data_IF_597828264939
#
_entry.id   IF_597828264939
#
_cell.length_a   1.000
_cell.length_b   1.000
_cell.length_c   1.000
_cell.angle_alpha   90.00
_cell.angle_beta   90.00
_cell.angle_gamma   90.00
#
_symmetry.space_group_name_H-M   'P 1'
#
loop_
_entity.id
_entity.type
_entity.pdbx_description
1 polymer ?
#
# COMPACT_ATOMS: atom_id res chain seq x y z
N UNK A 1 -100.08 37.16 -16.58
CA UNK A 1 -98.96 38.13 -15.84
C UNK A 1 -98.48 37.01 -16.35
N UNK A 2 -96.68 37.37 -16.62
CA UNK A 2 -96.22 38.69 -17.32
C UNK A 2 -95.31 38.24 -18.29
N UNK A 3 -95.28 38.29 -19.27
CA UNK A 3 -94.54 39.20 -20.20
C UNK A 3 -92.92 39.37 -19.94
N UNK A 4 -91.97 38.90 -21.01
CA UNK A 4 -91.32 40.63 -21.97
C UNK A 4 -90.54 39.16 -22.41
N UNK A 5 -91.20 39.23 -23.79
CA UNK A 5 -90.58 39.69 -25.19
C UNK A 5 -89.00 39.76 -25.51
N UNK A 6 -88.45 39.72 -26.39
CA UNK A 6 -88.51 39.44 -27.64
C UNK A 6 -87.70 39.17 -28.99
N UNK A 7 -88.69 38.08 -29.74
CA UNK A 7 -87.79 38.21 -30.97
C UNK A 7 -87.34 38.94 -32.17
N UNK A 8 -86.30 39.20 -32.65
CA UNK A 8 -85.86 39.67 -34.09
C UNK A 8 -84.45 39.85 -34.35
N UNK A 9 -83.95 39.56 -35.44
CA UNK A 9 -84.26 39.36 -36.58
C UNK A 9 -82.93 39.55 -37.60
N UNK A 10 -82.27 39.13 -38.70
CA UNK A 10 -81.41 39.27 -39.27
C UNK A 10 -81.36 40.04 -40.34
N UNK A 11 -80.28 40.92 -40.84
CA UNK A 11 -80.17 41.95 -41.20
C UNK A 11 -80.88 43.28 -41.68
N UNK A 12 -80.26 44.91 -42.19
CA UNK A 12 -78.87 45.39 -42.37
C UNK A 12 -79.48 46.38 -42.02
N UNK A 13 -77.89 47.04 -42.45
CA UNK A 13 -77.48 48.55 -43.06
C UNK A 13 -77.15 49.20 -41.74
N UNK A 14 -76.33 49.72 -41.18
CA UNK A 14 -76.02 50.51 -40.46
C UNK A 14 -74.21 50.80 -39.81
N UNK A 15 -73.42 50.59 -40.62
CA UNK A 15 -71.78 50.58 -40.28
C UNK A 15 -71.97 49.71 -39.28
N UNK A 16 -71.26 48.44 -39.87
CA UNK A 16 -70.53 47.67 -39.39
C UNK A 16 -69.16 48.29 -39.11
N UNK A 17 -69.06 48.78 -38.16
CA UNK A 17 -67.93 48.39 -36.76
C UNK A 17 -67.72 47.00 -36.49
N UNK A 18 -67.14 46.34 -37.75
CA UNK A 18 -66.93 45.37 -37.69
C UNK A 18 -66.22 44.87 -36.49
N UNK A 19 -66.71 44.26 -35.56
CA UNK A 19 -65.69 44.74 -34.06
C UNK A 19 -64.37 43.46 -34.38
N UNK A 20 -64.24 43.65 -35.19
CA UNK A 20 -62.89 42.90 -35.69
C UNK A 20 -61.83 42.18 -34.37
N UNK A 21 -61.90 43.52 -33.44
CA UNK A 21 -61.07 42.64 -31.78
C UNK A 21 -61.72 41.10 -31.43
N UNK A 22 -63.33 41.60 -31.23
CA UNK A 22 -64.27 40.54 -30.84
C UNK A 22 -64.66 39.09 -31.81
N UNK A 23 -64.77 39.52 -32.82
CA UNK A 23 -64.47 38.59 -33.99
C UNK A 23 -63.38 37.78 -34.05
N UNK A 24 -62.14 38.48 -34.12
CA UNK A 24 -60.37 37.55 -33.63
C UNK A 24 -60.68 37.15 -32.60
N UNK A 25 -61.26 37.77 -31.44
CA UNK A 25 -60.79 36.85 -30.06
C UNK A 25 -61.62 35.33 -29.98
N UNK A 26 -62.88 35.65 -30.81
CA UNK A 26 -63.70 34.45 -30.45
C UNK A 26 -62.98 33.16 -31.78
N UNK A 27 -62.75 33.82 -32.67
CA UNK A 27 -62.28 33.13 -33.84
C UNK A 27 -60.83 32.56 -33.36
N UNK A 28 -60.07 33.37 -32.76
CA UNK A 28 -58.70 32.62 -31.82
C UNK A 28 -59.30 31.97 -30.39
N UNK A 29 -60.08 31.79 -29.91
CA UNK A 29 -60.57 31.44 -28.44
C UNK A 29 -61.10 29.93 -29.86
N UNK A 30 -61.71 29.93 -30.47
CA UNK A 30 -61.99 28.72 -31.44
C UNK A 30 -60.68 28.21 -32.25
N UNK A 31 -59.50 28.62 -32.70
CA UNK A 31 -58.82 28.21 -33.11
C UNK A 31 -58.06 27.68 -32.13
N UNK A 32 -57.76 27.86 -30.93
CA UNK A 32 -57.37 27.55 -29.85
C UNK A 32 -57.67 26.36 -29.10
N UNK A 33 -59.08 25.88 -29.45
CA UNK A 33 -59.50 24.57 -28.76
C UNK A 33 -58.82 23.31 -29.04
N UNK A 34 -58.28 23.01 -30.10
CA UNK A 34 -57.22 21.95 -30.48
C UNK A 34 -55.66 21.50 -29.70
N UNK A 35 -55.42 23.39 -29.04
CA UNK A 35 -54.36 23.61 -28.10
C UNK A 35 -54.67 23.26 -26.81
N UNK A 36 -55.93 23.47 -26.30
CA UNK A 36 -56.55 23.55 -25.07
C UNK A 36 -56.67 21.94 -24.43
N UNK A 37 -57.43 21.36 -26.05
CA UNK A 37 -57.11 19.85 -25.61
C UNK A 37 -56.11 19.08 -25.69
N UNK A 38 -55.18 19.62 -26.34
CA UNK A 38 -53.62 18.88 -26.34
C UNK A 38 -53.10 19.29 -24.80
N UNK A 39 -53.13 20.32 -24.39
CA UNK A 39 -52.72 20.82 -23.26
C UNK A 39 -53.13 19.85 -22.13
N UNK A 40 -54.85 19.88 -22.09
CA UNK A 40 -55.45 19.00 -20.94
C UNK A 40 -54.96 17.53 -21.92
N UNK A 41 -54.80 17.09 -22.57
CA UNK A 41 -54.19 15.60 -22.61
C UNK A 41 -52.36 15.43 -21.74
N UNK A 42 -51.84 16.74 -22.35
CA UNK A 42 -50.57 16.40 -21.84
C UNK A 42 -50.20 17.08 -20.09
N UNK A 43 -51.43 17.59 -19.19
CA UNK A 43 -52.00 17.40 -17.84
C UNK A 43 -51.98 16.44 -17.70
N UNK A 44 -53.05 15.28 -17.92
CA UNK A 44 -53.54 14.28 -17.77
C UNK A 44 -51.99 12.55 -17.95
N UNK A 45 -51.63 13.12 -18.83
CA UNK A 45 -50.32 12.38 -18.84
C UNK A 45 -49.29 12.63 -18.13
N UNK A 46 -48.88 14.01 -17.07
CA UNK A 46 -48.06 14.57 -16.34
C UNK A 46 -48.45 13.71 -15.27
N UNK A 47 -49.83 13.31 -14.77
CA UNK A 47 -50.68 13.14 -13.14
C UNK A 47 -50.31 11.32 -13.67
N UNK A 48 -50.43 10.77 -14.83
CA UNK A 48 -50.25 9.16 -15.01
C UNK A 48 -48.82 8.82 -14.83
N UNK A 49 -48.07 9.61 -15.31
CA UNK A 49 -46.32 9.82 -15.07
C UNK A 49 -46.25 9.80 -13.23
N UNK A 50 -46.54 10.79 -12.66
CA UNK A 50 -46.35 10.70 -11.23
C UNK A 50 -47.00 9.49 -10.40
N UNK A 51 -48.14 9.07 -10.58
CA UNK A 51 -48.79 7.74 -10.27
C UNK A 51 -48.08 6.92 -10.27
N UNK A 52 -47.66 6.70 -11.91
CA UNK A 52 -46.96 5.64 -12.02
C UNK A 52 -45.43 5.40 -11.48
N UNK A 53 -44.70 6.65 -11.21
CA UNK A 53 -43.65 7.10 -10.42
C UNK A 53 -44.06 6.68 -9.02
N UNK A 54 -45.04 6.78 -8.56
CA UNK A 54 -45.18 6.32 -6.65
C UNK A 54 -45.60 5.04 -7.30
N UNK A 55 -46.74 4.32 -8.03
CA UNK A 55 -46.31 2.87 -7.99
C UNK A 55 -44.67 2.09 -7.75
N UNK A 56 -44.11 2.47 -8.84
CA UNK A 56 -42.48 2.08 -8.86
C UNK A 56 -42.33 2.23 -7.59
N UNK A 57 -41.92 3.41 -6.88
CA UNK A 57 -41.40 3.54 -5.56
C UNK A 57 -41.78 2.50 -4.70
N UNK A 58 -43.22 2.03 -4.86
CA UNK A 58 -44.14 1.27 -3.72
C UNK A 58 -44.08 -0.11 -4.18
N UNK A 59 -43.40 -0.74 -5.64
CA UNK A 59 -42.93 -2.20 -5.41
C UNK A 59 -41.37 -1.89 -5.18
N UNK A 60 -40.77 -0.61 -5.55
CA UNK A 60 -38.85 -0.79 -5.40
C UNK A 60 -39.02 -0.66 -3.18
N UNK A 61 -39.74 -0.59 -2.72
CA UNK A 61 -40.02 -0.65 -1.35
C UNK A 61 -40.32 -1.85 -0.81
N UNK A 62 -41.00 -2.94 -1.65
CA UNK A 62 -41.72 -3.94 -1.50
C UNK A 62 -40.51 -4.97 -1.51
N UNK A 63 -39.76 -4.48 -2.79
CA UNK A 63 -38.49 -6.02 -3.36
C UNK A 63 -37.82 -5.32 -2.19
N UNK A 64 -37.23 -4.06 -1.74
CA UNK A 64 -36.02 -4.26 -0.68
C UNK A 64 -36.37 -4.92 0.71
N UNK A 65 -37.81 -4.55 1.31
CA UNK A 65 -38.09 -5.56 2.53
C UNK A 65 -38.27 -6.72 2.00
N UNK A 66 -38.51 -7.30 0.73
CA UNK A 66 -38.18 -8.69 0.58
C UNK A 66 -37.27 -9.25 0.25
N UNK A 67 -36.12 -8.46 -0.06
CA UNK A 67 -34.32 -9.00 0.24
C UNK A 67 -34.01 -8.97 1.62
N UNK A 68 -34.51 -7.93 2.66
CA UNK A 68 -33.83 -7.95 3.54
C UNK A 68 -34.70 -9.32 4.28
N UNK A 69 -36.08 -9.72 4.22
CA UNK A 69 -36.80 -10.93 4.59
C UNK A 69 -35.69 -12.12 4.24
N UNK A 70 -35.40 -12.53 2.89
CA UNK A 70 -34.53 -13.11 2.54
C UNK A 70 -32.80 -13.39 2.85
N UNK A 71 -32.40 -12.54 3.83
CA UNK A 71 -31.23 -12.52 4.10
C UNK A 71 -30.96 -13.16 5.46
N UNK A 72 -30.50 -14.05 5.83
CA UNK A 72 -30.22 -14.96 6.77
C UNK A 72 -29.61 -14.40 7.84
N UNK A 73 -28.73 -13.12 7.72
CA UNK A 73 -28.26 -12.96 8.95
C UNK A 73 -29.10 -11.74 9.30
N UNK A 74 -30.37 -11.57 8.88
CA UNK A 74 -31.14 -10.78 9.67
C UNK A 74 -31.70 -11.65 11.05
N UNK A 75 -31.47 -12.87 11.03
CA UNK A 75 -32.24 -13.71 12.14
C UNK A 75 -31.32 -14.18 13.23
N UNK A 76 -31.35 -13.72 14.09
CA UNK A 76 -30.59 -14.44 15.55
C UNK A 76 -29.39 -14.15 14.89
N UNK A 77 -28.49 -13.55 13.86
CA UNK A 77 -26.71 -13.71 13.68
C UNK A 77 -26.28 -13.73 14.90
N UNK A 78 -24.89 -14.78 14.56
CA UNK A 78 -24.19 -15.05 15.81
C UNK A 78 -23.10 -12.98 15.84
N UNK A 79 -23.18 -13.11 17.41
CA UNK A 79 -22.79 -11.69 17.27
C UNK A 79 -21.45 -12.02 17.82
N UNK A 80 -20.34 -10.79 17.92
CA UNK A 80 -18.64 -10.87 18.78
C UNK A 80 -18.69 -9.39 19.33
N UNK A 81 -18.34 -9.82 20.80
CA UNK A 81 -17.68 -8.61 21.41
C UNK A 81 -16.59 -9.13 22.17
N UNK A 82 -15.49 -8.53 22.28
CA UNK A 82 -14.00 -8.14 22.69
C UNK A 82 -14.10 -7.56 24.36
N UNK A 83 -12.95 -8.21 24.88
CA UNK A 83 -12.97 -7.05 26.41
C UNK A 83 -12.00 -6.25 25.87
N UNK A 84 -11.52 -5.86 25.13
CA UNK A 84 -10.54 -4.74 24.73
C UNK A 84 -10.71 -4.85 22.97
N UNK A 85 -10.91 -4.04 22.02
CA UNK A 85 -10.90 -3.64 21.24
C UNK A 85 -9.20 -3.24 20.83
N UNK A 86 -8.92 -2.69 21.14
CA UNK A 86 -7.22 -2.35 21.21
C UNK A 86 -6.01 -3.11 21.27
N UNK A 87 -6.93 -4.12 21.60
CA UNK A 87 -6.12 -5.19 21.52
C UNK A 87 -6.03 -6.05 20.49
N UNK A 88 -7.76 -7.01 20.51
CA UNK A 88 -8.28 -7.77 19.57
C UNK A 88 -9.86 -7.13 18.71
N UNK A 89 -9.58 -7.17 17.53
CA UNK A 89 -10.79 -7.45 16.86
C UNK A 89 -11.27 -8.39 16.58
N UNK A 90 -12.75 -8.55 16.33
CA UNK A 90 -13.09 -10.28 16.15
C UNK A 90 -14.59 -9.64 15.01
N UNK A 91 -15.11 -10.82 14.31
CA UNK A 91 -15.95 -10.20 13.60
C UNK A 91 -16.45 -12.22 13.27
N UNK A 92 -17.76 -12.20 13.99
CA UNK A 92 -18.62 -13.95 13.87
C UNK A 92 -19.41 -13.32 12.53
N UNK A 93 -18.82 -15.04 11.68
CA UNK A 93 -20.00 -15.31 10.60
C UNK A 93 -21.51 -15.79 11.08
N UNK A 94 -22.24 -15.94 10.36
CA UNK A 94 -23.84 -16.63 10.70
C UNK A 94 -23.62 -18.00 11.15
N UNK A 95 -23.83 -18.53 12.20
CA UNK A 95 -23.98 -19.81 13.05
C UNK A 95 -22.28 -20.47 13.68
N UNK A 96 -21.24 -18.88 13.57
CA UNK A 96 -20.08 -19.21 14.93
C UNK A 96 -20.39 -19.65 16.06
N UNK A 97 -19.79 -20.60 16.27
CA UNK A 97 -20.07 -21.18 17.60
C UNK A 97 -20.12 -20.26 18.66
N UNK A 98 -20.93 -20.57 19.18
CA UNK A 98 -21.05 -19.76 20.80
C UNK A 98 -20.21 -20.37 21.64
N UNK A 99 -19.87 -19.08 22.38
CA UNK A 99 -19.21 -19.20 23.77
C UNK A 99 -18.20 -18.34 24.40
N UNK A 100 -18.04 -18.27 25.04
CA UNK A 100 -16.64 -17.27 25.71
C UNK A 100 -15.42 -18.18 25.53
N UNK A 101 -14.51 -17.61 24.93
CA UNK A 101 -12.89 -17.60 24.59
C UNK A 101 -12.01 -17.03 25.34
N UNK A 102 -10.49 -17.20 26.07
CA UNK A 102 -9.58 -16.28 26.60
C UNK A 102 -8.73 -16.33 25.67
N UNK A 103 -8.34 -15.27 24.82
CA UNK A 103 -7.47 -15.15 24.38
C UNK A 103 -6.44 -14.33 24.78
N UNK A 104 -4.93 -14.73 24.96
CA UNK A 104 -3.78 -13.91 25.02
C UNK A 104 -2.64 -13.80 24.03
N UNK A 105 -2.57 -12.38 23.32
CA UNK A 105 -1.92 -12.32 22.64
C UNK A 105 -0.15 -12.33 22.68
N UNK A 106 0.41 -13.18 22.45
CA UNK A 106 2.24 -12.91 23.07
C UNK A 106 2.86 -11.68 22.37
N UNK A 107 2.76 -12.02 20.48
CA UNK A 107 3.04 -11.54 19.69
C UNK A 107 2.40 -10.91 18.42
N UNK A 108 2.14 -9.96 17.92
CA UNK A 108 1.35 -9.54 16.39
C UNK A 108 2.44 -10.00 15.68
N UNK A 109 2.16 -10.36 14.42
CA UNK A 109 2.77 -10.64 12.82
C UNK A 109 3.27 -9.54 12.34
N UNK A 110 4.75 -9.32 12.26
CA UNK A 110 5.74 -8.14 11.32
C UNK A 110 5.74 -8.64 10.47
N UNK A 111 5.95 -7.72 9.04
CA UNK A 111 6.42 -8.06 8.01
C UNK A 111 8.01 -7.17 8.21
N UNK A 112 8.98 -7.73 7.02
CA UNK A 112 9.79 -6.90 7.27
C UNK A 112 10.57 -5.53 6.35
N UNK A 113 11.03 -4.82 7.20
CA UNK A 113 10.84 -3.70 6.65
C UNK A 113 12.59 -3.01 7.05
N UNK A 114 13.49 -2.51 5.90
CA UNK A 114 14.80 -1.93 5.65
C UNK A 114 14.39 -0.33 5.35
N UNK A 115 15.49 0.19 5.88
CA UNK A 115 16.15 1.28 5.23
C UNK A 115 17.45 1.79 4.91
N UNK A 116 17.70 2.35 3.97
CA UNK A 116 19.49 1.71 3.06
C UNK A 116 19.16 3.90 2.75
N UNK A 117 20.12 4.88 3.99
CA UNK A 117 19.92 5.98 3.70
C UNK A 117 21.41 6.78 3.61
N UNK A 118 21.47 7.79 3.04
CA UNK A 118 22.95 8.38 2.43
C UNK A 118 23.14 9.41 1.24
N UNK A 119 21.83 8.65 0.59
CA UNK A 119 22.15 9.38 -0.51
C UNK A 119 21.42 10.66 -0.85
N UNK A 120 22.34 11.62 -1.44
CA UNK A 120 22.24 13.33 -1.52
C UNK A 120 21.02 13.46 -2.57
N UNK A 121 20.59 12.37 -3.59
CA UNK A 121 19.70 12.89 -4.69
C UNK A 121 19.45 11.38 -5.14
N UNK A 122 18.02 11.53 -6.11
CA UNK A 122 17.24 10.05 -6.33
C UNK A 122 18.29 9.68 -7.56
N UNK A 123 19.03 10.49 -8.48
CA UNK A 123 19.78 10.13 -9.39
C UNK A 123 21.28 9.47 -9.28
N UNK A 124 21.49 8.88 -7.61
CA UNK A 124 22.67 9.38 -6.81
C UNK A 124 22.88 7.44 -7.31
N UNK A 125 24.06 6.52 -7.18
CA UNK A 125 23.95 5.21 -7.68
C UNK A 125 23.63 4.62 -6.81
N UNK A 126 22.96 3.41 -6.93
CA UNK A 126 22.31 2.49 -5.90
C UNK A 126 23.67 1.70 -5.75
N UNK A 127 24.58 2.20 -5.65
CA UNK A 127 25.91 0.83 -5.33
C UNK A 127 25.79 -0.45 -4.91
N UNK A 128 25.03 -1.15 -6.46
CA UNK A 128 25.13 -2.33 -6.71
C UNK A 128 26.19 -3.38 -7.26
N UNK A 129 26.77 -4.28 -6.20
CA UNK A 129 27.54 -5.54 -6.50
C UNK A 129 27.82 -5.42 -8.33
N UNK A 130 29.13 -5.48 -8.82
CA UNK A 130 29.28 -5.68 -10.24
C UNK A 130 29.39 -7.47 -10.31
N UNK A 131 29.69 -7.92 -9.24
CA UNK A 131 29.95 -9.31 -9.81
C UNK A 131 28.46 -10.12 -9.36
N UNK A 132 28.56 -9.86 -8.23
CA UNK A 132 27.03 -10.27 -7.46
C UNK A 132 25.74 -10.03 -7.85
N UNK A 133 25.66 -8.40 -7.99
CA UNK A 133 24.64 -7.60 -8.40
C UNK A 133 23.69 -7.57 -6.64
N UNK A 134 22.92 -6.92 -7.18
CA UNK A 134 22.05 -6.58 -5.82
C UNK A 134 20.98 -7.98 -5.76
N UNK A 135 20.80 -8.29 -4.84
CA UNK A 135 19.70 -9.55 -4.39
C UNK A 135 18.73 -9.17 -3.26
N UNK A 136 17.31 -9.55 -3.54
CA UNK A 136 15.99 -9.49 -2.84
C UNK A 136 15.27 -10.88 -2.56
N UNK A 137 15.42 -11.21 -1.17
CA UNK A 137 14.93 -12.71 -1.08
C UNK A 137 13.26 -12.18 -0.28
N UNK A 138 12.72 -13.16 -1.16
CA UNK A 138 10.90 -12.53 -0.55
C UNK A 138 10.17 -14.74 -0.34
N UNK A 139 10.62 -14.16 0.67
CA UNK A 139 9.65 -16.02 1.49
C UNK A 139 11.29 -17.22 1.34
N UNK A 140 11.17 -18.09 0.15
CA UNK A 140 12.08 -18.77 -0.32
C UNK A 140 12.55 -18.61 -1.78
N UNK A 141 12.81 -17.61 -2.43
CA UNK A 141 13.05 -16.77 -3.70
C UNK A 141 13.55 -15.83 -3.69
N UNK A 142 14.78 -15.95 -3.94
CA UNK A 142 15.71 -15.19 -4.22
C UNK A 142 15.85 -13.85 -5.41
N UNK A 143 15.46 -12.78 -5.80
CA UNK A 143 15.69 -12.23 -7.11
C UNK A 143 17.16 -11.47 -7.41
N UNK A 144 17.33 -11.25 -8.44
CA UNK A 144 19.13 -10.83 -8.22
C UNK A 144 19.12 -9.65 -9.88
N UNK A 145 19.36 -8.73 -9.83
CA UNK A 145 19.44 -7.84 -10.61
C UNK A 145 20.41 -8.13 -12.62
N UNK A 146 21.15 -9.51 -12.24
CA UNK A 146 21.33 -10.40 -12.95
C UNK A 146 20.65 -11.04 -13.68
N UNK A 147 19.26 -10.86 -13.32
CA UNK A 147 18.69 -11.74 -13.72
C UNK A 147 18.05 -13.26 -13.42
N UNK A 148 18.37 -13.58 -11.72
CA UNK A 148 17.93 -14.99 -11.24
C UNK A 148 16.75 -14.05 -10.16
N UNK A 149 16.16 -15.22 -10.58
CA UNK A 149 15.67 -16.52 -11.13
C UNK A 149 15.23 -16.24 -12.65
N UNK A 150 15.62 -16.90 -13.60
CA UNK A 150 15.24 -16.64 -15.47
C UNK A 150 14.05 -15.83 -15.60
N UNK A 151 14.03 -14.48 -16.14
CA UNK A 151 13.01 -13.64 -16.53
C UNK A 151 13.17 -12.72 -15.52
N UNK A 152 13.41 -12.35 -14.70
CA UNK A 152 13.59 -11.26 -13.78
C UNK A 152 14.52 -10.37 -14.30
N UNK A 153 13.78 -9.28 -14.58
CA UNK A 153 14.47 -8.11 -15.19
C UNK A 153 15.88 -7.70 -14.68
N UNK A 154 17.02 -7.68 -15.71
CA UNK A 154 18.24 -7.42 -15.17
C UNK A 154 18.55 -5.76 -15.10
N UNK A 155 19.33 -5.26 -14.68
CA UNK A 155 19.75 -3.84 -13.97
C UNK A 155 21.25 -3.89 -13.50
N UNK A 156 22.09 -2.61 -14.90
CA UNK A 156 22.79 -2.91 -14.17
C UNK A 156 23.76 -2.63 -12.98
N UNK A 157 24.75 -2.43 -12.82
CA UNK A 157 26.12 -2.03 -11.25
C UNK A 157 25.87 -0.44 -11.15
N UNK A 158 25.94 0.06 -11.94
CA UNK A 158 25.41 1.62 -12.38
C UNK A 158 24.43 2.05 -12.85
N UNK A 159 23.43 1.43 -11.85
CA UNK A 159 22.06 1.82 -11.95
C UNK A 159 22.08 3.13 -10.88
N UNK A 160 21.28 3.51 -10.81
CA UNK A 160 20.65 4.97 -9.88
C UNK A 160 19.86 3.90 -9.01
N UNK A 161 19.77 4.59 -7.58
CA UNK A 161 18.55 4.58 -6.13
C UNK A 161 17.17 4.56 -6.97
N UNK A 162 17.35 5.48 -7.74
CA UNK A 162 15.17 5.48 -8.35
C UNK A 162 15.23 4.45 -9.12
N UNK A 163 15.96 3.94 -10.07
CA UNK A 163 15.57 2.68 -10.87
C UNK A 163 15.67 1.13 -10.09
N UNK A 164 16.57 1.41 -8.94
CA UNK A 164 16.68 0.27 -8.06
C UNK A 164 15.72 -0.54 -7.69
N UNK A 165 14.95 1.17 -7.07
CA UNK A 165 13.46 1.22 -6.82
C UNK A 165 12.29 0.25 -7.48
N UNK A 166 12.18 1.05 -9.00
CA UNK A 166 11.58 0.60 -9.56
C UNK A 166 12.02 -1.07 -9.83
N UNK A 167 13.01 -1.22 -9.71
CA UNK A 167 13.25 -2.63 -10.73
C UNK A 167 12.79 -3.48 -9.15
N UNK A 168 12.94 -3.12 -7.85
CA UNK A 168 12.15 -3.65 -6.79
C UNK A 168 10.70 -4.09 -7.26
N UNK A 169 10.26 -2.58 -7.25
CA UNK A 169 8.56 -2.59 -7.96
C UNK A 169 8.45 -3.43 -8.50
N UNK A 170 8.90 -3.31 -9.66
CA UNK A 170 8.69 -4.27 -11.06
C UNK A 170 8.80 -5.64 -11.16
N UNK A 171 9.19 -6.30 -10.12
CA UNK A 171 9.41 -8.01 -9.88
C UNK A 171 7.35 -8.22 -9.74
N UNK A 172 6.84 -7.57 -9.15
CA UNK A 172 5.41 -7.57 -8.79
C UNK A 172 4.91 -8.61 -7.84
N UNK A 173 6.14 -8.96 -6.94
CA UNK A 173 6.26 -9.87 -5.76
C UNK A 173 5.64 -9.18 -4.56
N UNK A 174 5.74 -9.76 -3.24
CA UNK A 174 5.51 -9.27 -1.94
C UNK A 174 5.84 -8.29 -1.05
N UNK A 175 6.77 -7.36 -1.77
CA UNK A 175 7.73 -6.49 -1.81
C UNK A 175 7.19 -5.09 -2.57
N UNK A 176 7.48 -3.83 -1.84
CA UNK A 176 7.71 -2.38 -2.14
C UNK A 176 8.84 -2.11 -1.74
N UNK A 177 9.46 -1.21 -2.77
CA UNK A 177 10.25 -0.28 -2.44
C UNK A 177 10.08 1.42 -2.98
N UNK A 178 10.43 2.40 -1.67
CA UNK A 178 10.18 3.78 -1.76
C UNK A 178 11.43 4.75 -1.51
N UNK A 179 11.48 5.72 -2.27
CA UNK A 179 12.27 6.75 -1.81
C UNK A 179 11.54 7.77 -1.29
N UNK A 180 12.46 8.02 0.23
CA UNK A 180 11.64 9.16 0.83
C UNK A 180 12.41 9.81 1.19
N UNK A 181 12.45 11.18 1.78
CA UNK A 181 13.48 11.89 1.93
C UNK A 181 13.61 12.49 3.60
N UNK A 182 14.52 12.42 3.58
CA UNK A 182 14.95 12.17 5.48
C UNK A 182 14.70 13.59 6.03
N UNK A 183 16.17 14.17 6.16
CA UNK A 183 16.38 15.50 6.93
C UNK A 183 16.15 16.52 6.01
N UNK A 184 16.83 16.57 4.80
CA UNK A 184 16.01 17.97 4.09
C UNK A 184 15.54 17.14 2.40
N UNK A 185 16.09 18.28 1.67
CA UNK A 185 15.82 18.21 0.27
C UNK A 185 16.44 17.21 -0.46
N UNK A 186 17.77 17.20 0.19
CA UNK A 186 19.13 16.79 -0.45
C UNK A 186 19.10 15.47 -0.05
N UNK A 187 18.35 14.96 1.05
CA UNK A 187 18.87 13.70 1.75
C UNK A 187 17.67 12.92 1.73
N UNK A 188 18.74 11.88 1.22
CA UNK A 188 17.16 10.54 0.82
C UNK A 188 17.34 9.23 1.12
N UNK A 189 16.53 8.56 1.30
CA UNK A 189 16.84 6.98 1.93
C UNK A 189 15.26 5.77 1.18
N UNK A 190 15.99 4.74 0.66
CA UNK A 190 15.46 3.61 -0.04
C UNK A 190 14.80 2.84 1.13
N UNK A 191 13.50 2.83 1.15
CA UNK A 191 12.85 2.10 2.00
C UNK A 191 12.12 1.00 1.52
N UNK A 192 12.53 -0.26 2.17
CA UNK A 192 12.39 -1.66 1.39
C UNK A 192 11.23 -2.32 2.40
N UNK A 193 10.15 -2.69 1.86
CA UNK A 193 9.44 -3.33 2.93
C UNK A 193 8.24 -4.43 2.17
N UNK A 194 8.57 -5.50 3.09
CA UNK A 194 7.34 -6.55 2.87
C UNK A 194 5.66 -6.11 2.82
N UNK A 195 4.82 -6.76 2.21
CA UNK A 195 3.84 -6.23 1.70
C UNK A 195 2.35 -7.39 2.73
N UNK A 196 3.84 -8.14 2.66
CA UNK A 196 2.79 -9.50 3.75
C UNK A 196 3.44 -9.97 5.53
N UNK A 197 3.01 -9.85 6.10
CA UNK A 197 3.69 -10.44 7.61
C UNK A 197 3.75 -11.87 7.82
N UNK A 198 4.44 -11.91 8.61
CA UNK A 198 5.32 -13.43 9.03
C UNK A 198 6.36 -13.97 8.49
N UNK A 199 6.85 -15.13 8.93
CA UNK A 199 8.18 -15.65 8.92
C UNK A 199 8.43 -16.23 7.16
N UNK A 200 7.39 -16.78 7.03
CA UNK A 200 6.93 -17.21 5.68
C UNK A 200 7.05 -16.27 4.44
N UNK A 201 6.90 -15.05 4.96
CA UNK A 201 6.88 -14.25 3.75
C UNK A 201 8.40 -13.06 4.16
N UNK A 202 9.02 -13.29 4.82
CA UNK A 202 10.39 -12.78 5.29
C UNK A 202 11.24 -12.37 3.92
N UNK A 203 11.76 -10.86 3.96
CA UNK A 203 12.19 -10.18 3.02
C UNK A 203 13.52 -9.86 3.57
N UNK A 204 14.59 -10.14 2.90
CA UNK A 204 15.78 -9.86 3.03
C UNK A 204 16.42 -9.19 1.53
N UNK A 205 17.73 -8.85 2.08
CA UNK A 205 18.60 -8.15 0.78
C UNK A 205 20.15 -7.93 0.63
N UNK A 206 20.70 -8.45 0.27
CA UNK A 206 22.08 -8.31 -0.30
C UNK A 206 22.42 -7.45 -1.38
N UNK A 207 24.21 -7.50 -1.83
CA UNK A 207 24.41 -6.90 -2.68
C UNK A 207 24.58 -5.57 -2.94
N UNK A 208 24.55 -4.90 -2.06
CA UNK A 208 24.77 -3.19 -1.95
C UNK A 208 26.28 -3.13 -1.21
N UNK A 209 26.85 -3.02 -2.73
CA UNK A 209 28.36 -2.67 -2.46
C UNK A 209 28.69 -1.62 -2.56
N UNK A 210 29.60 -1.13 -1.56
CA UNK A 210 29.53 0.25 -1.30
C UNK A 210 30.71 0.75 -1.77
N UNK A 211 31.52 0.23 -2.25
CA UNK A 211 32.43 0.74 -2.99
C UNK A 211 33.00 -0.30 -4.51
N UNK A 212 33.41 0.28 -5.57
CA UNK A 212 33.76 -0.79 -6.29
C UNK A 212 35.20 -1.16 -5.69
N UNK A 213 35.01 -2.85 -4.95
CA UNK A 213 36.06 -2.78 -4.15
C UNK A 213 37.46 -2.85 -5.00
N UNK A 214 38.78 -2.76 -4.54
CA UNK A 214 40.18 -2.80 -5.15
C UNK A 214 40.58 -4.28 -5.86
N UNK A 215 41.16 -4.27 -6.92
CA UNK A 215 40.97 -5.46 -7.59
C UNK A 215 42.25 -6.34 -6.54
N UNK A 216 42.24 -7.78 -6.12
CA UNK A 216 43.27 -8.44 -5.46
C UNK A 216 43.90 -9.45 -6.07
N UNK A 217 44.86 -9.76 -6.38
CA UNK A 217 45.69 -10.86 -6.99
C UNK A 217 46.61 -11.25 -5.61
N UNK A 218 46.15 -12.54 -5.19
CA UNK A 218 46.89 -12.98 -4.35
C UNK A 218 47.64 -14.08 -4.49
N UNK A 219 49.29 -13.72 -4.22
CA UNK A 219 50.18 -15.65 -4.84
C UNK A 219 50.78 -15.90 -3.42
N UNK A 220 50.17 -16.83 -2.98
CA UNK A 220 49.98 -18.19 -2.15
C UNK A 220 51.46 -18.15 -1.53
N UNK A 221 51.42 -18.34 -0.62
CA UNK A 221 53.01 -18.77 0.68
C UNK A 221 53.10 -20.07 0.16
N UNK A 222 54.21 -20.70 0.12
CA UNK A 222 54.84 -21.94 -0.55
C UNK A 222 55.57 -22.43 0.33
N UNK A 223 55.79 -22.40 1.48
CA UNK A 223 56.48 -22.64 2.75
C UNK A 223 58.05 -21.90 2.84
N UNK A 224 58.68 -20.99 1.90
CA UNK A 224 59.55 -20.88 1.49
C UNK A 224 59.86 -19.15 1.26
N UNK A 225 58.56 -18.86 1.00
CA UNK A 225 58.60 -17.11 0.42
C UNK A 225 56.79 -16.52 1.16
N UNK A 226 56.93 -15.75 1.30
CA UNK A 226 55.75 -15.29 2.35
C UNK A 226 54.74 -14.83 1.57
N UNK A 227 53.02 -14.90 1.50
CA UNK A 227 52.30 -15.01 0.80
C UNK A 227 52.17 -13.24 0.83
N UNK A 228 51.60 -13.17 -0.66
CA UNK A 228 51.87 -11.50 -1.20
C UNK A 228 50.44 -11.49 -2.13
N UNK A 229 50.11 -9.89 -2.05
CA UNK A 229 48.86 -9.46 -2.38
C UNK A 229 48.85 -8.17 -3.24
N UNK A 230 48.99 -8.28 -4.41
CA UNK A 230 48.73 -6.97 -5.36
C UNK A 230 47.59 -6.51 -5.16
N UNK A 231 47.17 -5.16 -4.29
CA UNK A 231 45.91 -4.65 -4.46
C UNK A 231 45.90 -2.98 -5.34
N UNK A 232 45.41 -3.09 -6.53
CA UNK A 232 44.99 -1.99 -6.98
C UNK A 232 43.76 -1.34 -6.57
N UNK A 233 43.84 0.22 -6.50
CA UNK A 233 43.02 0.46 -5.56
C UNK A 233 41.98 1.55 -6.73
N UNK A 234 40.86 1.77 -6.18
CA UNK A 234 40.13 2.74 -7.32
C UNK A 234 40.05 4.32 -6.50
N UNK A 235 39.51 4.77 -7.21
CA UNK A 235 39.13 6.07 -6.84
C UNK A 235 37.90 5.84 -5.78
N UNK A 236 38.08 7.00 -4.44
CA UNK A 236 36.91 7.07 -3.90
C UNK A 236 36.12 8.28 -4.20
N UNK A 237 35.05 8.63 -3.83
CA UNK A 237 34.33 9.90 -3.59
C UNK A 237 34.16 10.12 -2.24
N UNK A 238 34.02 11.46 -2.04
CA UNK A 238 34.10 12.46 -0.51
C UNK A 238 32.99 11.34 0.32
N UNK A 239 33.86 10.95 1.49
CA UNK A 239 33.36 10.39 2.59
C UNK A 239 33.10 8.80 2.62
N UNK A 240 33.53 8.36 1.45
CA UNK A 240 33.72 6.98 1.04
C UNK A 240 34.61 6.01 2.36
N UNK A 241 34.47 4.97 2.67
CA UNK A 241 35.16 4.23 3.57
C UNK A 241 35.48 3.02 2.96
N UNK A 242 36.96 2.62 3.32
CA UNK A 242 37.84 1.67 2.53
C UNK A 242 38.35 0.70 3.67
N UNK A 243 38.51 -0.84 3.92
CA UNK A 243 39.20 -1.30 5.22
C UNK A 243 39.53 -2.40 4.59
N UNK A 244 41.07 -2.72 4.63
CA UNK A 244 41.64 -3.43 4.20
C UNK A 244 42.76 -3.83 5.05
N UNK A 245 42.93 -5.45 5.78
CA UNK A 245 43.95 -5.99 6.63
C UNK A 245 43.72 -5.34 8.09
N UNK A 246 42.33 -4.83 8.76
CA UNK A 246 41.53 -4.14 9.59
C UNK A 246 42.20 -2.78 9.64
N UNK A 247 42.95 -2.23 9.13
CA UNK A 247 42.66 -0.57 8.42
C UNK A 247 41.34 -0.06 7.67
N UNK A 248 40.73 1.06 8.14
CA UNK A 248 39.84 1.89 7.73
C UNK A 248 40.13 3.57 6.89
N UNK A 249 40.24 3.17 5.83
CA UNK A 249 40.63 4.69 5.40
C UNK A 249 39.01 5.62 5.26
N UNK A 250 39.39 6.58 5.00
CA UNK A 250 37.97 7.29 4.66
C UNK A 250 38.25 8.71 4.23
N UNK A 251 37.81 8.81 2.59
CA UNK A 251 38.03 9.90 1.76
C UNK A 251 37.55 10.90 2.26
N UNK A 252 38.81 12.43 2.27
CA UNK A 252 38.59 13.82 2.65
C UNK A 252 37.12 14.19 1.93
N UNK A 253 37.15 15.55 2.28
CA UNK A 253 35.62 16.23 1.60
C UNK A 253 35.93 16.27 -0.21
N UNK A 254 36.69 16.57 -0.62
CA UNK A 254 36.86 16.17 -2.23
C UNK A 254 37.30 15.03 -2.77
N UNK A 255 37.05 13.65 -1.91
CA UNK A 255 37.51 12.44 -2.49
C UNK A 255 38.96 12.38 -2.38
N UNK A 256 39.34 10.72 -3.00
CA UNK A 256 40.40 10.55 -2.89
C UNK A 256 40.68 9.98 -4.39
N UNK A 257 41.71 10.15 -4.95
CA UNK A 257 42.06 9.20 -6.34
C UNK A 257 42.53 7.67 -5.71
N UNK A 258 43.13 7.02 -6.91
CA UNK A 258 43.14 5.42 -6.52
C UNK A 258 44.69 6.40 -5.92
N UNK A 259 45.97 6.70 -6.42
CA UNK A 259 47.04 6.46 -5.93
C UNK A 259 47.21 7.50 -4.39
N UNK A 260 45.70 8.47 -4.30
CA UNK A 260 46.30 9.04 -3.08
C UNK A 260 45.90 7.54 -1.68
N UNK A 261 44.54 6.81 -2.18
CA UNK A 261 44.66 5.40 -1.89
C UNK A 261 45.58 4.85 -1.13
N UNK A 262 46.16 4.62 -2.38
CA UNK A 262 47.67 4.01 -2.45
C UNK A 262 48.72 4.15 -1.51
N UNK A 263 49.16 5.20 -1.84
CA UNK A 263 49.67 6.03 -0.78
C UNK A 263 49.47 6.54 0.70
N UNK A 264 48.01 6.34 1.02
CA UNK A 264 47.62 6.23 2.37
C UNK A 264 47.79 4.69 2.71
N UNK A 265 47.94 3.54 2.12
CA UNK A 265 48.53 2.84 2.88
C UNK A 265 49.54 2.25 2.75
N UNK A 266 50.57 2.88 1.88
CA UNK A 266 52.14 3.31 1.53
C UNK A 266 52.78 2.39 2.99
N UNK A 267 53.76 1.50 2.82
CA UNK A 267 55.00 1.48 4.09
C UNK A 267 54.49 1.47 5.40
N UNK A 268 53.53 0.76 5.80
CA UNK A 268 53.04 0.33 6.77
C UNK A 268 53.50 -0.94 7.58
N UNK A 269 54.13 -0.87 8.77
CA UNK A 269 54.43 -2.20 9.53
C UNK A 269 52.96 -2.92 10.16
N UNK A 270 53.04 -4.04 10.40
CA UNK A 270 51.64 -4.89 11.10
C UNK A 270 51.99 -4.16 12.37
N UNK A 271 50.52 -3.92 12.81
CA UNK A 271 50.23 -3.22 14.36
C UNK A 271 50.22 -1.96 14.25
N UNK A 272 50.45 -0.77 13.09
CA UNK A 272 50.16 0.37 12.42
C UNK A 272 48.71 0.60 12.85
N UNK A 273 48.16 1.36 13.84
CA UNK A 273 47.53 1.84 14.26
C UNK A 273 47.05 3.12 13.25
N UNK A 274 45.45 3.38 12.78
CA UNK A 274 44.70 4.36 12.35
C UNK A 274 45.56 5.51 12.37
N UNK A 275 45.95 5.70 14.09
CA UNK A 275 46.52 7.39 14.18
C UNK A 275 48.00 7.56 13.60
N UNK A 276 48.19 6.49 13.90
CA UNK A 276 50.18 5.95 13.73
C UNK A 276 50.33 5.76 12.05
N UNK A 277 49.43 5.22 11.35
CA UNK A 277 49.47 5.64 10.04
C UNK A 277 49.36 6.81 9.47
N UNK A 278 48.29 7.43 10.17
CA UNK A 278 47.66 8.60 9.82
C UNK A 278 49.04 9.39 10.03
N UNK A 279 50.00 9.72 10.84
CA UNK A 279 50.77 9.98 11.30
C UNK A 279 52.20 9.80 10.44
N UNK A 280 52.87 9.09 9.99
CA UNK A 280 53.48 8.40 9.25
C UNK A 280 53.39 8.89 7.95
N UNK A 281 52.02 8.71 7.38
CA UNK A 281 51.90 9.62 5.61
C UNK A 281 51.43 10.42 5.41
N UNK A 282 51.13 11.48 6.80
CA UNK A 282 51.14 12.72 6.57
C UNK A 282 49.54 12.92 6.15
N UNK A 283 48.16 12.00 6.87
CA UNK A 283 47.05 11.97 6.12
C UNK A 283 46.28 13.23 6.51
N UNK A 284 45.15 13.46 5.58
CA UNK A 284 44.00 14.89 6.05
C UNK A 284 43.86 15.15 4.65
N UNK A 285 42.49 15.82 4.37
CA UNK A 285 41.72 16.00 3.79
C UNK A 285 42.39 16.27 2.36
N UNK A 286 43.54 17.45 2.51
CA UNK A 286 44.39 17.37 1.19
C UNK A 286 45.24 16.35 0.47
N UNK A 287 45.54 15.64 1.38
CA UNK A 287 46.07 13.85 1.21
C UNK A 287 44.82 12.91 0.97
N UNK A 288 43.89 13.48 0.43
CA UNK A 288 42.67 12.52 -0.32
C UNK A 288 41.86 12.07 1.00
N UNK A 289 42.32 11.63 2.29
CA UNK A 289 41.48 11.38 3.17
C UNK A 289 42.08 11.15 4.28
N UNK A 290 41.86 10.42 5.64
CA UNK A 290 42.48 9.73 6.45
C UNK A 290 41.87 8.19 7.84
N UNK A 291 42.94 7.30 7.83
CA UNK A 291 42.40 6.61 8.44
C UNK A 291 41.60 6.68 9.54
N UNK A 292 40.39 6.22 10.04
CA UNK A 292 39.51 6.39 11.05
C UNK A 292 39.35 5.39 11.88
N UNK A 293 39.67 4.42 11.76
CA UNK A 293 39.57 3.42 12.49
C UNK A 293 40.42 1.87 12.24
N UNK A 294 40.48 1.41 13.34
CA UNK A 294 41.31 0.27 12.95
C UNK A 294 43.20 -0.04 13.58
N UNK A 295 43.65 -1.47 13.47
CA UNK A 295 44.53 -1.43 13.52
C UNK A 295 45.23 -2.61 12.25
N UNK A 296 46.55 -2.50 11.38
CA UNK A 296 47.34 -3.57 10.53
C UNK A 296 47.41 -4.69 10.99
N UNK A 297 47.06 -5.69 10.91
CA UNK A 297 46.92 -6.97 11.40
C UNK A 297 47.65 -8.10 10.45
N UNK A 298 48.34 -9.03 10.94
CA UNK A 298 49.04 -10.12 10.13
C UNK A 298 49.57 -9.37 8.53
N UNK A 299 49.74 -8.38 8.15
CA UNK A 299 49.95 -8.15 6.71
C UNK A 299 51.28 -6.41 6.95
N UNK A 300 51.76 -6.52 6.20
CA UNK A 300 52.71 -5.31 6.25
C UNK A 300 52.28 -4.63 4.50
N UNK A 301 52.71 -3.36 4.48
CA UNK A 301 52.49 -3.04 2.86
C UNK A 301 54.08 -2.27 2.45
N UNK A 302 53.84 -2.25 1.22
CA UNK A 302 55.03 -1.93 0.60
C UNK A 302 55.25 -0.32 -0.23
N UNK A 303 55.63 -0.30 -0.86
CA UNK A 303 55.83 1.09 -1.66
C UNK A 303 54.74 0.91 -2.86
N UNK A 304 53.82 2.34 -2.69
CA UNK A 304 52.63 2.47 -3.35
C UNK A 304 53.39 2.89 -5.16
N UNK A 305 53.09 2.74 -6.26
CA UNK A 305 53.11 2.60 -7.39
C UNK A 305 52.13 3.66 -8.01
N UNK A 306 52.76 4.76 -8.99
CA UNK A 306 52.01 5.95 -9.37
C UNK A 306 50.51 5.44 -10.26
N UNK A 307 50.58 4.08 -10.70
CA UNK A 307 48.88 3.57 -11.35
C UNK A 307 48.25 3.22 -10.31
N UNK A 308 48.57 3.56 -8.61
CA UNK A 308 47.27 3.00 -7.37
C UNK A 308 47.68 1.59 -7.03
N UNK A 309 48.51 1.09 -7.24
CA UNK A 309 48.64 -0.35 -7.25
C UNK A 309 49.77 -0.48 -5.85
N UNK A 310 49.62 -1.26 -4.84
CA UNK A 310 50.56 -1.95 -3.80
C UNK A 310 50.25 -3.45 -3.29
N UNK A 311 51.49 -3.47 -2.81
CA UNK A 311 51.47 -5.15 -2.26
C UNK A 311 51.45 -5.39 -1.26
N UNK A 312 50.76 -5.74 -0.12
CA UNK A 312 50.32 -6.67 1.04
C UNK A 312 51.66 -7.90 1.02
N UNK A 313 52.27 -7.61 2.09
CA UNK A 313 53.13 -8.98 2.77
C UNK A 313 52.30 -9.84 3.77
N UNK A 314 52.04 -10.76 4.13
CA UNK A 314 52.01 -11.60 5.43
C UNK A 314 52.81 -11.96 6.36
N UNK A 315 52.47 -11.08 7.52
CA UNK A 315 53.67 -11.46 8.24
C UNK A 315 53.74 -12.77 9.28
N UNK A 316 52.75 -13.37 9.35
CA UNK A 316 52.58 -14.06 10.18
C UNK A 316 53.08 -15.72 9.78
N UNK A 317 53.15 -16.05 8.23
CA UNK A 317 53.51 -17.13 8.30
C UNK A 317 54.30 -17.42 6.83
N UNK A 318 54.88 -18.42 6.07
CA UNK A 318 55.71 -18.51 5.25
C UNK A 318 54.56 -19.70 3.78
N UNK A 319 53.61 -20.46 4.35
CA UNK A 319 52.90 -20.79 4.30
C UNK A 319 51.50 -20.11 3.90
N UNK A 320 50.52 -20.93 2.94
CA UNK A 320 49.10 -20.31 2.28
C UNK A 320 48.67 -20.18 3.57
N UNK A 321 47.70 -18.82 3.71
CA UNK A 321 46.90 -18.29 4.95
C UNK A 321 45.49 -17.80 4.31
N UNK A 322 45.04 -17.16 4.72
CA UNK A 322 43.45 -16.55 4.72
C UNK A 322 44.21 -15.32 3.37
N UNK A 323 43.99 -15.49 2.32
CA UNK A 323 43.93 -14.49 0.84
C UNK A 323 43.03 -13.38 1.70
N UNK A 324 43.97 -11.84 1.43
CA UNK A 324 43.48 -10.72 1.51
C UNK A 324 42.23 -10.01 1.46
N UNK A 325 41.07 -9.62 1.91
CA UNK A 325 40.10 -9.00 1.63
C UNK A 325 40.00 -7.40 1.98
N UNK A 326 38.84 -7.37 1.22
CA UNK A 326 38.81 -5.67 1.09
C UNK A 326 36.87 -5.73 2.01
N UNK A 327 36.86 -4.47 2.22
CA UNK A 327 35.54 -4.02 2.68
C UNK A 327 34.78 -3.05 2.26
N UNK A 328 33.93 -2.14 2.35
CA UNK A 328 33.50 -0.36 1.77
C UNK A 328 32.55 -0.11 2.14
N UNK A 329 32.51 1.21 2.11
CA UNK A 329 30.86 1.83 2.31
C UNK A 329 30.99 2.94 1.56
N UNK A 330 29.83 3.58 0.69
CA UNK A 330 29.61 4.46 -0.39
C UNK A 330 29.81 5.67 0.51
N UNK A 331 30.09 6.77 0.57
CA UNK A 331 29.29 8.06 0.48
C UNK A 331 28.85 7.89 1.68
N UNK A 332 28.93 7.66 3.29
CA UNK A 332 28.14 7.40 4.36
C UNK A 332 26.77 6.59 3.89
N UNK A 333 26.83 5.60 3.27
CA UNK A 333 25.36 4.78 2.93
C UNK A 333 25.45 4.08 4.66
N UNK A 334 23.91 4.36 5.14
CA UNK A 334 23.67 3.53 6.28
C UNK A 334 22.22 2.59 5.91
N UNK A 335 22.75 1.07 6.40
CA UNK A 335 21.53 0.33 6.24
C UNK A 335 21.11 0.10 7.54
N UNK A 336 19.96 -0.17 7.73
CA UNK A 336 18.99 -0.28 8.97
C UNK A 336 18.11 -0.98 8.68
N UNK A 337 17.36 -2.45 9.91
CA UNK A 337 16.72 -3.17 9.66
C UNK A 337 15.66 -2.36 10.98
N UNK A 338 14.27 -1.83 10.23
CA UNK A 338 13.18 -1.22 10.78
C UNK A 338 12.50 -1.93 11.76
N UNK A 339 12.33 -3.52 11.27
CA UNK A 339 11.31 -4.58 11.64
C UNK A 339 11.51 -6.12 11.17
N UNK A 340 11.68 -7.10 11.48
CA UNK A 340 12.12 -8.37 10.68
C UNK A 340 10.62 -8.97 10.91
N UNK A 341 10.78 -9.77 9.85
CA UNK A 341 9.52 -10.28 9.76
C UNK A 341 9.23 -11.42 10.68
N UNK A 342 8.09 -11.45 11.47
CA UNK A 342 7.93 -12.20 12.48
C UNK A 342 5.99 -12.78 12.24
N UNK A 343 5.81 -14.05 12.94
CA UNK A 343 4.87 -14.38 13.35
C UNK A 343 4.03 -14.55 14.29
N UNK A 344 2.34 -13.90 14.05
CA UNK A 344 1.84 -13.82 15.78
C UNK A 344 1.92 -15.18 16.07
N UNK A 345 1.93 -14.79 17.54
CA UNK A 345 2.07 -15.64 18.60
C UNK A 345 0.81 -15.76 19.73
N UNK A 346 0.06 -16.24 20.03
CA UNK A 346 -1.07 -16.28 20.93
C UNK A 346 -1.45 -17.46 21.89
N UNK A 347 -2.29 -17.47 22.63
CA UNK A 347 -2.92 -18.18 23.20
C UNK A 347 -4.21 -18.60 23.25
N UNK A 348 -5.39 -19.70 22.83
CA UNK A 348 -6.56 -19.49 23.05
C UNK A 348 -7.13 -21.22 23.96
N UNK A 349 -7.38 -20.43 25.02
CA UNK A 349 -8.25 -21.01 25.91
C UNK A 349 -6.85 -21.89 26.71
N UNK A 350 -5.65 -21.38 26.81
CA UNK A 350 -4.28 -22.16 27.38
C UNK A 350 -3.56 -22.95 26.10
N UNK A 351 -4.06 -22.97 24.51
CA UNK A 351 -3.42 -23.79 23.56
C UNK A 351 -2.77 -23.08 22.66
N UNK A 352 -1.33 -23.04 22.22
CA UNK A 352 -0.73 -21.97 21.99
C UNK A 352 -1.34 -22.21 20.27
N UNK A 353 -1.05 -21.07 19.55
CA UNK A 353 -1.46 -20.76 18.11
C UNK A 353 -0.23 -19.48 17.27
N UNK A 354 0.41 -20.56 16.17
CA UNK A 354 1.39 -19.75 15.48
C UNK A 354 0.77 -19.42 14.07
N UNK A 355 0.81 -17.97 13.65
CA UNK A 355 0.23 -17.45 12.16
C UNK A 355 0.95 -16.69 11.72
N UNK A 356 1.00 -16.90 10.32
CA UNK A 356 1.89 -15.74 9.23
C UNK A 356 1.21 -14.27 9.37
N UNK A 357 -0.12 -14.40 10.04
CA UNK A 357 -0.95 -13.01 9.34
C UNK A 357 -1.47 -12.85 11.22
N UNK A 358 -2.13 -11.35 11.21
CA UNK A 358 -3.06 -11.05 12.08
C UNK A 358 -4.23 -11.19 12.28
N UNK A 359 -5.04 -11.60 10.89
CA UNK A 359 -5.94 -12.19 10.39
C UNK A 359 -6.32 -13.67 10.76
N UNK A 360 -6.84 -13.87 11.37
CA UNK A 360 -7.38 -15.59 11.90
C UNK A 360 -8.46 -15.97 11.92
N UNK A 361 -8.67 -17.22 11.20
CA UNK A 361 -10.24 -17.47 10.37
C UNK A 361 -10.16 -18.30 11.24
N UNK A 362 -9.51 -19.40 11.45
CA UNK A 362 -9.35 -20.79 11.66
C UNK A 362 -8.89 -21.70 12.67
N UNK A 363 -9.15 -20.99 13.60
CA UNK A 363 -8.89 -21.08 15.43
C UNK A 363 -10.42 -20.92 15.88
N UNK A 364 -11.15 -20.52 15.96
CA UNK A 364 -12.72 -20.69 15.72
C UNK A 364 -13.90 -20.70 15.17
N UNK A 365 -14.23 -21.67 15.05
CA UNK A 365 -15.21 -22.26 13.99
C UNK A 365 -16.58 -20.43 13.35
N UNK A 366 -16.11 -20.44 12.64
CA UNK A 366 -17.75 -19.39 11.98
C UNK A 366 -16.68 -17.71 12.98
N UNK A 367 -15.03 -17.83 13.16
CA UNK A 367 -14.98 -16.44 13.54
C UNK A 367 -13.67 -16.04 13.37
N UNK A 368 -13.53 -14.87 12.61
CA UNK A 368 -12.01 -13.77 12.28
C UNK A 368 -11.83 -13.10 13.55
N UNK A 369 -10.74 -13.10 14.06
CA UNK A 369 -9.93 -12.63 14.59
C UNK A 369 -8.74 -11.55 13.84
N UNK A 370 -8.45 -10.69 14.25
CA UNK A 370 -7.82 -9.18 13.81
C UNK A 370 -6.92 -9.27 15.29
N UNK A 371 -5.83 -9.60 14.91
CA UNK A 371 -4.62 -8.83 16.55
C UNK A 371 -4.00 -7.98 16.08
N UNK A 372 -4.62 -6.87 16.84
CA UNK A 372 -3.94 -5.27 16.62
C UNK A 372 -2.80 -5.11 17.52
N UNK A 373 -2.59 -5.43 18.56
CA UNK A 373 -1.84 -5.19 19.61
C UNK A 373 -1.18 -6.27 20.71
N UNK A 374 0.19 -6.59 20.60
CA UNK A 374 0.96 -7.35 22.10
C UNK A 374 -0.14 -7.10 23.49
N UNK A 375 -0.51 -8.42 24.26
CA UNK A 375 -0.82 -8.31 25.74
C UNK A 375 -1.06 -9.56 26.20
N UNK A 376 -0.35 -9.20 27.76
CA UNK A 376 0.29 -10.07 28.50
C UNK A 376 -0.92 -10.39 29.57
N UNK A 377 -1.80 -9.66 29.17
CA UNK A 377 -3.77 -9.95 30.04
C UNK A 377 -4.26 -10.70 28.63
N UNK A 378 -4.93 -11.69 29.58
CA UNK A 378 -6.33 -12.51 28.92
C UNK A 378 -7.61 -11.77 28.48
N UNK A 379 -7.68 -11.59 27.10
CA UNK A 379 -9.18 -11.22 26.69
C UNK A 379 -9.95 -12.27 26.41
N UNK A 380 -10.84 -11.81 26.53
CA UNK A 380 -12.53 -12.32 26.56
C UNK A 380 -13.07 -12.26 25.13
N UNK A 381 -13.05 -13.33 24.44
CA UNK A 381 -13.91 -12.92 22.86
C UNK A 381 -15.10 -13.70 23.36
N UNK A 382 -16.66 -12.93 23.67
CA UNK A 382 -17.44 -13.37 23.40
C UNK A 382 -18.59 -13.64 22.19
N UNK A 383 -18.92 -14.94 22.08
CA UNK A 383 -19.76 -14.90 20.49
C UNK A 383 -20.77 -15.53 21.11
N UNK A 384 -21.96 -14.72 21.30
CA UNK A 384 -23.43 -14.83 21.64
C UNK A 384 -24.66 -14.77 20.44
N UNK A 385 -25.55 -15.05 20.77
CA UNK A 385 -26.51 -15.19 19.64
C UNK A 385 -27.19 -13.49 19.43
N UNK A 386 -27.10 -12.73 18.40
CA UNK A 386 -27.54 -11.70 18.44
C UNK A 386 -29.26 -11.74 18.35
N UNK A 387 -29.51 -10.23 18.30
CA UNK A 387 -30.92 -9.88 18.76
C UNK A 387 -32.24 -10.54 17.05
N UNK A 388 -32.83 -10.95 17.52
CA UNK A 388 -33.96 -11.90 16.56
C UNK A 388 -34.84 -10.88 16.03
N UNK A 389 -34.21 -10.15 14.25
CA UNK A 389 -34.91 -9.46 13.92
C UNK A 389 -36.25 -9.66 12.85
N UNK A 390 -36.68 -10.89 13.52
CA UNK A 390 -38.00 -11.40 12.55
C UNK A 390 -39.22 -10.55 12.64
N UNK A 391 -39.42 -10.34 14.17
CA UNK A 391 -40.93 -9.69 13.66
C UNK A 391 -40.56 -8.47 13.28
N UNK A 392 -39.75 -7.63 13.21
CA UNK A 392 -39.36 -6.09 12.34
C UNK A 392 -39.24 -6.80 11.11
N UNK A 393 -38.64 -7.24 10.50
CA UNK A 393 -38.74 -7.86 8.86
C UNK A 393 -39.97 -8.31 8.83
N UNK A 394 -41.09 -9.15 8.99
CA UNK A 394 -42.06 -9.79 8.84
C UNK A 394 -43.00 -8.18 9.07
N UNK A 395 -43.05 -7.42 9.49
CA UNK A 395 -43.39 -6.11 9.90
C UNK A 395 -43.80 -5.31 8.83
N UNK A 396 -42.48 -5.22 8.23
CA UNK A 396 -41.82 -4.12 7.14
C UNK A 396 -42.26 -4.62 6.31
N UNK A 397 -42.44 -6.13 5.68
CA UNK A 397 -42.98 -6.55 4.65
C UNK A 397 -44.28 -6.46 4.45
N UNK A 398 -44.89 -6.82 5.69
CA UNK A 398 -46.57 -6.97 5.51
C UNK A 398 -46.87 -5.14 5.06
N UNK A 399 -45.78 -4.04 6.39
CA UNK A 399 -46.38 -2.58 5.88
C UNK A 399 -46.05 -2.56 4.48
N UNK A 400 -45.02 -2.26 3.23
CA UNK A 400 -44.37 -2.79 2.25
C UNK A 400 -46.19 -3.12 1.38
N UNK A 401 -46.16 -4.52 1.62
CA UNK A 401 -47.44 -4.77 0.70
C UNK A 401 -48.72 -4.00 0.84
N UNK A 402 -49.14 -3.73 2.20
CA UNK A 402 -50.30 -3.07 2.51
C UNK A 402 -50.31 -1.78 1.77
N UNK A 403 -49.17 -0.68 1.64
CA UNK A 403 -48.70 0.35 1.13
C UNK A 403 -48.78 0.30 -0.06
N UNK A 404 -48.54 -0.29 -0.98
CA UNK A 404 -48.76 -0.92 -2.68
C UNK A 404 -50.13 -1.24 -2.88
N UNK A 405 -50.56 -2.10 -1.92
CA UNK A 405 -52.34 -2.48 -2.11
C UNK A 405 -53.39 -1.07 -2.25
N UNK A 406 -52.67 -0.55 -0.57
CA UNK A 406 -53.35 0.93 -0.68
C UNK A 406 -53.61 1.62 -1.85
N UNK A 407 -52.06 1.94 -2.57
CA UNK A 407 -51.59 2.68 -3.64
C UNK A 407 -52.60 2.35 -4.68
N UNK A 408 -52.28 1.09 -4.86
CA UNK A 408 -53.18 0.54 -6.39
C UNK A 408 -54.44 0.16 -6.47
N UNK A 409 -55.14 0.42 -4.92
CA UNK A 409 -56.70 0.69 -4.54
C UNK A 409 -57.38 2.05 -5.03
N UNK A 410 -56.37 2.84 -4.04
CA UNK A 410 -56.74 4.58 -4.18
C UNK A 410 -56.12 4.38 -6.06
N UNK A 411 -55.40 4.40 -6.70
CA UNK A 411 -55.13 4.84 -7.93
C UNK A 411 -56.52 4.05 -8.99
N UNK A 412 -56.92 2.84 -8.65
CA UNK A 412 -57.72 2.32 -9.38
C UNK A 412 -59.24 2.35 -9.19
N UNK A 413 -59.23 3.64 -8.05
CA UNK A 413 -60.81 3.62 -7.41
C UNK A 413 -61.79 4.06 -8.71
N UNK A 414 -63.14 3.62 -8.91
CA UNK A 414 -64.13 3.84 -9.52
C UNK A 414 -64.96 4.97 -8.60
N UNK A 415 -66.23 5.52 -9.36
CA UNK A 415 -67.58 6.65 -9.36
C UNK A 415 -68.37 5.58 -7.37
N UNK A 416 -67.93 3.96 -7.69
CA UNK A 416 -68.84 3.21 -6.85
C UNK A 416 -68.22 2.46 -5.50
N UNK A 417 -66.83 2.64 -5.90
CA UNK A 417 -65.83 2.48 -4.62
C UNK A 417 -65.05 3.45 -3.73
N UNK A 418 -65.03 4.53 -4.39
CA UNK A 418 -64.14 5.75 -4.00
C UNK A 418 -64.81 6.24 -2.91
N UNK A 419 -63.44 6.56 -1.54
CA UNK A 419 -64.11 6.75 -0.48
C UNK A 419 -64.08 8.07 -0.52
N UNK A 420 -63.21 9.23 -1.46
CA UNK A 420 -62.73 10.82 -1.28
C UNK A 420 -64.07 11.34 -2.41
N UNK A 421 -64.70 10.79 -3.25
CA UNK A 421 -65.86 11.47 -4.25
C UNK A 421 -64.71 11.88 -5.41
N UNK A 422 -63.35 11.37 -5.26
CA UNK A 422 -62.57 11.44 -6.95
C UNK A 422 -61.72 10.20 -6.99
N UNK A 423 -62.58 10.11 -8.68
CA UNK A 423 -61.77 8.90 -9.30
C UNK A 423 -60.45 8.68 -9.85
N UNK A 424 -60.17 7.58 -8.95
CA UNK A 424 -58.70 7.38 -9.44
C UNK A 424 -58.08 7.42 -10.70
N UNK A 425 -57.16 7.75 -10.72
CA UNK A 425 -55.94 8.46 -11.80
C UNK A 425 -56.24 7.06 -13.05
N UNK A 426 -56.64 5.79 -13.06
CA UNK A 426 -56.44 4.62 -13.51
C UNK A 426 -57.87 4.34 -13.84
N UNK A 427 -58.55 4.92 -12.89
CA UNK A 427 -60.41 3.87 -13.02
C UNK A 427 -61.10 3.77 -14.09
N UNK A 428 -60.56 4.50 -15.58
CA UNK A 428 -61.20 4.46 -16.90
C UNK A 428 -60.12 3.83 -17.99
N UNK A 429 -59.36 3.64 -17.06
CA UNK A 429 -58.00 2.66 -18.27
C UNK A 429 -58.49 1.11 -18.77
#
# INVERSE_FOLDING_TARGET
MAVSSSTSSSASTGTASIDVASIVAQLMTVENKPLDAINTKITQQQVIISDLGTVKSKVSALGDALKAFQNPNSYNASVVSTSDSTVVQATAANGALLGNYNLTVSATALASKYTIAGYSSTSDLASIDSEEGFSITVGSTTYNTLGTPSGTPALASTATVAELKDWINALGVNVNASLVQTTDSSHFALMIQGTQTGLANAVTYTGISLIDPPSIDPTDGDGISEETATVTFNAMSAGEMLTIAGLTFTAGATGATAEQVADAFANLAEGSTAASANTANGLGDVAGGSFTAGTLVNWETGDSDPSGELVFTNTSSLDDVTNLSSSGSAGGLSTSTVSSAQDAAFTMNGTSFTRSTNSISDVITGVTLNLVKDSGTAQVINVARGADGSQKTITDLITAYNDLIATYKTMTANANNSTSSKVGTFANS
#
